data_IF_370535220309
#
_entry.id   IF_370535220309
#
_cell.length_a   1.000
_cell.length_b   1.000
_cell.length_c   1.000
_cell.angle_alpha   90.00
_cell.angle_beta   90.00
_cell.angle_gamma   90.00
#
_symmetry.space_group_name_H-M   'P 1'
#
loop_
_entity.id
_entity.type
_entity.pdbx_description
1 polymer ?
#
# COMPACT_ATOMS: atom_id res chain seq x y z
N UNK A 1 24.95 -0.32 4.28
CA UNK A 1 24.37 0.91 4.24
C UNK A 1 24.45 2.05 3.66
N UNK A 2 24.99 2.57 2.82
CA UNK A 2 25.46 4.46 2.86
C UNK A 2 24.73 5.36 4.25
N UNK A 3 25.52 5.73 5.07
CA UNK A 3 24.83 7.17 6.01
C UNK A 3 24.11 7.94 5.42
N UNK A 4 24.12 8.28 4.12
CA UNK A 4 23.29 8.97 3.07
C UNK A 4 21.62 7.60 3.05
N UNK A 5 22.15 6.96 2.30
CA UNK A 5 20.32 6.07 2.25
C UNK A 5 19.91 5.85 3.30
N UNK A 6 20.66 5.81 4.59
CA UNK A 6 19.56 5.24 5.79
C UNK A 6 19.27 6.81 6.45
N UNK A 7 19.74 7.67 5.96
CA UNK A 7 19.42 9.23 6.64
C UNK A 7 18.21 9.54 5.79
N UNK A 8 17.93 9.27 4.82
CA UNK A 8 16.91 9.11 3.49
C UNK A 8 15.91 8.61 3.78
N UNK A 9 16.19 7.06 4.46
CA UNK A 9 14.97 6.07 4.76
C UNK A 9 14.48 6.49 5.77
N UNK A 10 15.09 7.46 6.71
CA UNK A 10 14.77 7.58 8.37
C UNK A 10 13.30 8.63 7.98
N UNK A 11 13.74 10.03 7.31
CA UNK A 11 12.95 10.91 6.36
C UNK A 11 11.61 10.37 5.61
N UNK A 12 12.01 9.18 4.97
CA UNK A 12 10.47 8.56 4.14
C UNK A 12 9.82 8.36 5.46
N UNK A 13 10.27 7.54 6.25
CA UNK A 13 9.52 6.97 7.06
C UNK A 13 9.16 7.61 7.81
N UNK A 14 9.76 8.89 8.57
CA UNK A 14 8.84 9.44 9.35
C UNK A 14 7.98 10.68 8.18
N UNK A 15 8.12 10.76 7.56
CA UNK A 15 7.31 11.56 6.11
C UNK A 15 5.79 10.37 6.41
N UNK A 16 6.14 9.29 6.28
CA UNK A 16 4.92 8.18 6.00
C UNK A 16 4.14 7.92 7.35
N UNK A 17 4.56 7.81 8.24
CA UNK A 17 4.63 7.68 9.86
C UNK A 17 3.24 9.35 10.32
N UNK A 18 3.32 11.03 9.34
CA UNK A 18 2.65 11.44 9.36
C UNK A 18 1.21 11.47 8.74
N UNK A 19 1.18 10.49 7.51
CA UNK A 19 0.19 10.37 7.06
C UNK A 19 -0.48 9.86 7.59
N UNK A 20 -1.58 10.40 8.08
CA UNK A 20 -3.04 10.39 7.75
C UNK A 20 -4.55 10.01 7.09
N UNK A 21 -4.32 8.67 6.72
CA UNK A 21 -5.72 8.36 5.92
C UNK A 21 -6.73 8.76 6.55
N UNK A 22 -8.22 8.97 6.09
CA UNK A 22 -8.94 9.11 6.61
C UNK A 22 -9.75 7.29 6.41
N UNK A 23 -9.80 6.93 7.64
CA UNK A 23 -10.57 5.43 7.12
C UNK A 23 -9.24 4.39 6.86
N UNK A 24 -9.68 3.27 6.15
CA UNK A 24 -9.10 2.30 5.37
C UNK A 24 -8.59 2.65 3.81
N UNK A 25 -7.49 3.91 3.58
CA UNK A 25 -7.11 4.22 2.58
C UNK A 25 -5.63 3.67 2.13
N UNK A 26 -5.17 3.84 3.08
CA UNK A 26 -3.47 3.51 2.88
C UNK A 26 -3.30 2.29 2.98
N UNK A 27 -2.54 2.18 1.64
CA UNK A 27 -2.08 0.63 1.08
C UNK A 27 -0.62 0.54 1.09
N UNK A 28 0.54 -0.28 1.39
CA UNK A 28 1.65 -0.30 1.39
C UNK A 28 1.82 -1.95 1.33
N UNK A 29 3.02 -1.25 -0.04
CA UNK A 29 3.41 -3.48 -0.42
C UNK A 29 5.04 -3.52 -0.46
N UNK A 30 5.33 -3.97 0.32
CA UNK A 30 6.72 -4.47 0.04
C UNK A 30 7.40 -5.76 -0.08
N UNK A 31 8.08 -5.43 -1.21
CA UNK A 31 8.59 -6.74 -2.18
C UNK A 31 9.92 -6.50 -2.10
N UNK A 32 10.45 -7.54 -1.59
CA UNK A 32 11.72 -8.00 -1.62
C UNK A 32 12.54 -8.71 -2.77
N UNK A 33 13.84 -7.93 -2.60
CA UNK A 33 14.48 -8.79 -3.58
C UNK A 33 14.55 -10.21 -4.80
N UNK A 34 14.22 -9.95 -5.40
CA UNK A 34 14.13 -10.93 -6.49
C UNK A 34 12.83 -12.01 -6.18
N UNK A 35 11.69 -11.54 -5.67
CA UNK A 35 10.09 -11.53 -5.42
C UNK A 35 9.72 -11.07 -7.26
N UNK A 36 8.73 -11.84 -7.88
CA UNK A 36 8.40 -11.58 -9.14
C UNK A 36 7.54 -10.40 -9.03
N UNK A 37 7.20 -9.31 -9.60
CA UNK A 37 6.75 -8.15 -9.89
C UNK A 37 5.33 -8.60 -10.72
N UNK A 38 5.40 -9.27 -11.10
CA UNK A 38 3.97 -10.09 -12.10
C UNK A 38 2.81 -10.90 -10.69
N UNK A 39 3.53 -11.51 -9.55
CA UNK A 39 2.93 -12.02 -8.59
C UNK A 39 2.53 -11.09 -7.66
N UNK A 40 3.07 -10.22 -7.45
CA UNK A 40 2.53 -8.68 -6.52
C UNK A 40 1.26 -8.37 -7.00
N UNK A 41 1.07 -8.18 -8.74
CA UNK A 41 0.34 -7.41 -9.45
C UNK A 41 -0.80 -8.24 -9.35
N UNK A 42 -0.61 -9.76 -9.50
CA UNK A 42 -1.57 -10.64 -9.39
C UNK A 42 -2.73 -10.70 -7.90
N UNK A 43 -1.35 -10.72 -6.94
CA UNK A 43 -1.83 -10.44 -5.78
C UNK A 43 -3.27 -9.01 -5.13
N UNK A 44 -2.38 -7.79 -5.72
CA UNK A 44 -3.18 -6.83 -5.67
C UNK A 44 -4.15 -7.09 -6.50
N UNK A 45 -4.19 -7.67 -7.50
CA UNK A 45 -6.19 -7.75 -8.13
C UNK A 45 -7.00 -8.51 -7.43
N UNK A 46 -6.29 -9.82 -6.63
CA UNK A 46 -6.52 -10.72 -5.82
C UNK A 46 -7.61 -10.39 -4.81
N UNK A 47 -6.95 -8.89 -3.94
CA UNK A 47 -6.85 -8.53 -3.04
C UNK A 47 -8.26 -7.27 -3.23
N UNK A 48 -8.17 -6.74 -4.92
CA UNK A 48 -9.38 -5.67 -5.43
C UNK A 48 -10.50 -6.72 -5.55
N UNK A 49 -10.49 -7.82 -5.89
CA UNK A 49 -11.78 -8.32 -5.87
C UNK A 49 -12.23 -8.84 -4.51
N UNK A 50 -11.54 -9.29 -3.74
CA UNK A 50 -11.85 -9.31 -2.23
C UNK A 50 -12.57 -8.31 -1.86
N UNK A 51 -12.09 -7.13 -1.91
CA UNK A 51 -12.30 -5.83 -1.37
C UNK A 51 -13.74 -5.20 -2.08
N UNK A 52 -14.87 -5.87 -3.21
CA UNK A 52 -15.86 -5.42 -3.85
C UNK A 52 -16.73 -5.97 -2.44
N UNK A 53 -16.52 -7.31 -1.67
CA UNK A 53 -17.24 -7.77 -0.71
C UNK A 53 -17.68 -6.95 0.38
N UNK A 54 -16.92 -6.08 1.20
CA UNK A 54 -17.01 -4.94 1.67
C UNK A 54 -18.54 -3.88 1.51
N UNK A 55 -19.15 -4.56 3.14
CA UNK A 55 -20.59 -4.03 2.91
C UNK A 55 -20.64 -2.41 3.06
N UNK A 56 -19.73 -1.51 3.63
CA UNK A 56 -20.00 -0.11 3.62
C UNK A 56 -19.41 0.07 2.04
N UNK A 57 -21.00 1.11 1.78
CA UNK A 57 -20.38 1.67 0.21
C UNK A 57 -19.20 2.38 0.36
N UNK A 58 -19.04 3.29 1.12
CA UNK A 58 -17.98 4.17 1.19
C UNK A 58 -16.35 3.38 1.37
N UNK A 59 -16.55 2.45 2.60
CA UNK A 59 -15.12 1.71 2.83
C UNK A 59 -14.89 1.15 1.68
N UNK A 60 -15.54 0.36 0.39
CA UNK A 60 -15.48 -0.51 -0.21
C UNK A 60 -14.88 0.48 -1.41
N UNK A 61 -15.49 1.41 -1.80
CA UNK A 61 -15.22 3.16 -2.73
C UNK A 61 -13.59 3.62 -2.57
N UNK A 62 -13.00 3.12 -1.29
CA UNK A 62 -11.85 4.01 -0.52
C UNK A 62 -10.79 2.98 -0.56
N UNK A 63 -11.24 1.65 -0.14
CA UNK A 63 -9.61 0.00 -0.27
C UNK A 63 -10.00 0.39 -1.68
N UNK A 64 -10.93 0.14 -2.58
CA UNK A 64 -10.57 -0.09 -4.26
C UNK A 64 -10.14 0.65 -5.13
N UNK A 65 -10.09 2.14 -4.42
CA UNK A 65 -9.42 3.71 -4.83
C UNK A 65 -8.46 3.47 -4.46
N UNK A 66 -7.79 3.25 -3.35
CA UNK A 66 -6.16 2.96 -2.93
C UNK A 66 -5.37 1.62 -3.71
N UNK A 67 -6.42 0.37 -4.17
CA UNK A 67 -5.40 -0.72 -4.28
C UNK A 67 -5.40 -0.50 -6.47
N UNK A 68 -6.01 0.67 -6.50
CA UNK A 68 -6.28 0.41 -8.27
C UNK A 68 -5.33 1.59 -8.64
N UNK A 69 -4.43 2.60 -7.01
CA UNK A 69 -3.44 3.73 -7.76
C UNK A 69 -2.26 3.35 -7.50
#
# INVERSE_FOLDING_TARGET
MDSKTRHNFKKQLDALKNIKGRNTELVSVYVPAGYEISKVAQQLRDEQGTATNIKSKSTRKNVLGALEK
#
